data_IF_606162856120
#
_entry.id   IF_606162856120
#
_cell.length_a   1.000
_cell.length_b   1.000
_cell.length_c   1.000
_cell.angle_alpha   90.00
_cell.angle_beta   90.00
_cell.angle_gamma   90.00
#
_symmetry.space_group_name_H-M   'P 1'
#
loop_
_entity.id
_entity.type
_entity.pdbx_description
1 polymer ?
#
# COMPACT_ATOMS: atom_id res chain seq x y z
N UNK A 1 -27.42 54.41 -1.15
CA UNK A 1 -27.90 52.90 -0.74
C UNK A 1 -27.34 52.16 -1.45
N UNK A 2 -26.11 51.38 -0.97
CA UNK A 2 -26.07 49.78 -0.51
C UNK A 2 -27.49 48.96 -0.89
N UNK A 3 -27.19 47.79 -1.56
CA UNK A 3 -25.81 47.02 -1.27
C UNK A 3 -25.67 46.13 -2.47
N UNK A 4 -24.67 45.80 -3.19
CA UNK A 4 -24.56 44.14 -3.74
C UNK A 4 -25.17 43.32 -4.63
N UNK A 5 -24.23 42.58 -5.58
CA UNK A 5 -24.76 41.80 -6.49
C UNK A 5 -24.90 39.74 -6.12
N UNK A 6 -25.68 39.64 -7.35
CA UNK A 6 -25.97 38.12 -7.29
C UNK A 6 -26.40 37.97 -8.43
N UNK A 7 -25.40 37.25 -9.30
CA UNK A 7 -25.76 35.80 -10.23
C UNK A 7 -24.88 35.57 -11.38
N UNK A 8 -23.63 36.12 -11.27
CA UNK A 8 -22.42 35.55 -12.59
C UNK A 8 -21.54 34.63 -12.18
N UNK A 9 -21.61 33.85 -11.24
CA UNK A 9 -20.56 33.22 -10.11
C UNK A 9 -20.52 31.60 -10.42
N UNK A 10 -20.86 31.26 -11.87
CA UNK A 10 -21.09 29.99 -12.54
C UNK A 10 -20.01 29.23 -13.30
N UNK A 11 -18.62 29.87 -13.80
CA UNK A 11 -17.92 29.20 -15.18
C UNK A 11 -16.56 29.52 -14.47
N UNK A 12 -15.93 29.18 -13.19
CA UNK A 12 -14.65 29.25 -12.88
C UNK A 12 -14.53 28.57 -11.53
N UNK A 13 -14.13 27.34 -11.07
CA UNK A 13 -14.57 26.94 -9.55
C UNK A 13 -13.79 26.01 -8.77
N UNK A 14 -12.50 25.21 -9.45
CA UNK A 14 -11.68 24.81 -9.05
C UNK A 14 -10.39 24.25 -9.56
N UNK A 15 -9.35 24.74 -9.29
CA UNK A 15 -8.33 24.38 -9.73
C UNK A 15 -7.80 23.07 -10.10
N UNK A 16 -6.75 22.55 -10.64
CA UNK A 16 -5.99 21.04 -10.44
C UNK A 16 -5.74 20.96 -8.88
N UNK A 17 -5.10 21.80 -8.52
CA UNK A 17 -4.81 21.59 -7.05
C UNK A 17 -5.82 22.09 -6.12
N UNK A 18 -7.05 22.71 -6.29
CA UNK A 18 -8.59 22.62 -5.20
C UNK A 18 -8.66 21.17 -5.57
N UNK A 19 -9.17 20.58 -6.53
CA UNK A 19 -9.87 19.12 -6.92
C UNK A 19 -8.73 18.29 -6.14
N UNK A 20 -7.73 18.47 -6.28
CA UNK A 20 -6.89 16.90 -5.29
C UNK A 20 -7.22 17.57 -3.72
N UNK A 21 -7.17 18.33 -3.21
CA UNK A 21 -7.17 19.26 -1.87
C UNK A 21 -8.98 18.57 -1.62
N UNK A 22 -9.75 18.75 -2.51
CA UNK A 22 -11.43 17.79 -2.17
C UNK A 22 -11.40 16.81 -2.06
N UNK A 23 -10.57 16.16 -3.01
CA UNK A 23 -11.03 14.58 -3.23
C UNK A 23 -10.10 14.22 -1.83
N UNK A 24 -9.37 14.65 -1.14
CA UNK A 24 -8.25 14.42 0.09
C UNK A 24 -9.14 14.41 0.92
N UNK A 25 -9.98 15.59 1.30
CA UNK A 25 -10.71 16.46 2.65
C UNK A 25 -11.65 14.88 1.96
N UNK A 26 -12.24 14.26 1.18
CA UNK A 26 -13.28 13.42 1.08
C UNK A 26 -13.29 12.24 1.89
N UNK A 27 -12.00 11.95 1.20
CA UNK A 27 -11.86 10.46 1.65
C UNK A 27 -11.85 10.28 3.18
N UNK A 28 -10.88 12.00 3.65
CA UNK A 28 -10.50 11.92 4.99
C UNK A 28 -11.90 12.05 5.87
N UNK A 29 -13.08 12.99 5.46
CA UNK A 29 -14.03 13.05 6.06
C UNK A 29 -15.20 12.00 6.75
N UNK A 30 -14.65 10.20 5.94
CA UNK A 30 -15.64 9.54 5.74
C UNK A 30 -16.88 9.49 5.62
N UNK A 31 -17.55 11.01 5.41
CA UNK A 31 -19.03 10.91 4.59
C UNK A 31 -19.14 10.12 3.34
N UNK A 32 -20.30 10.29 3.37
CA UNK A 32 -20.92 9.76 1.74
C UNK A 32 -21.06 10.63 0.79
N UNK A 33 -20.47 9.67 -0.44
CA UNK A 33 -20.55 11.24 -1.79
C UNK A 33 -21.66 12.33 -1.91
N UNK A 34 -22.74 11.65 -1.66
CA UNK A 34 -23.76 12.88 -1.60
C UNK A 34 -23.90 13.91 -0.15
N UNK A 35 -23.62 13.01 1.01
CA UNK A 35 -23.34 14.09 2.17
C UNK A 35 -22.64 15.17 2.49
N UNK A 36 -21.43 14.36 1.43
CA UNK A 36 -20.30 16.00 0.97
C UNK A 36 -20.98 16.87 0.25
N UNK A 37 -20.96 16.09 -0.84
CA UNK A 37 -21.20 17.83 -1.52
C UNK A 37 -22.20 18.34 -1.41
N UNK A 38 -23.54 17.53 -0.08
CA UNK A 38 -24.59 19.04 -0.13
C UNK A 38 -24.05 20.13 0.92
N UNK A 39 -23.11 19.97 1.46
CA UNK A 39 -22.00 21.31 2.32
C UNK A 39 -21.75 22.87 0.74
N UNK A 40 -22.54 23.64 1.67
CA UNK A 40 -22.11 24.62 1.02
C UNK A 40 -21.05 24.88 0.12
N UNK A 41 -20.72 25.43 -0.73
CA UNK A 41 -19.51 25.70 -1.30
C UNK A 41 -18.32 24.17 -1.50
N UNK A 42 -19.08 23.06 -1.72
CA UNK A 42 -18.55 21.99 -2.51
C UNK A 42 -18.91 21.87 -3.73
N UNK A 43 -17.85 21.17 -4.30
CA UNK A 43 -18.38 20.80 -6.05
C UNK A 43 -20.11 19.80 -5.98
N UNK A 44 -20.81 19.77 -6.99
CA UNK A 44 -22.04 18.92 -7.24
C UNK A 44 -21.26 17.69 -6.88
N UNK A 45 -22.09 17.03 -6.82
CA UNK A 45 -22.20 15.62 -6.85
C UNK A 45 -21.83 14.58 -8.12
N UNK A 46 -22.19 15.86 -9.00
CA UNK A 46 -21.82 14.82 -10.77
C UNK A 46 -20.51 15.34 -10.72
N UNK A 47 -20.53 16.61 -10.78
CA UNK A 47 -18.49 17.05 -10.75
C UNK A 47 -17.92 15.89 -9.68
N UNK A 48 -18.18 15.46 -8.43
CA UNK A 48 -17.10 15.27 -7.58
C UNK A 48 -17.24 13.33 -7.90
N UNK A 49 -18.15 13.30 -7.95
CA UNK A 49 -17.75 11.80 -8.83
C UNK A 49 -17.21 11.62 -10.34
N UNK A 50 -17.28 12.65 -11.15
CA UNK A 50 -16.41 12.76 -12.73
C UNK A 50 -14.94 12.60 -11.92
N UNK A 51 -14.31 13.90 -10.99
CA UNK A 51 -13.08 13.81 -10.45
C UNK A 51 -12.62 12.34 -9.77
N UNK A 52 -13.38 11.79 -9.02
CA UNK A 52 -13.34 10.48 -8.37
C UNK A 52 -13.18 9.07 -9.78
N UNK A 53 -13.68 9.26 -10.90
CA UNK A 53 -13.87 8.55 -11.54
C UNK A 53 -12.25 9.07 -12.48
N UNK A 54 -12.25 10.13 -12.73
CA UNK A 54 -11.34 10.43 -13.27
C UNK A 54 -9.40 10.59 -12.44
N UNK A 55 -9.30 9.40 -11.97
CA UNK A 55 -8.18 9.53 -10.94
C UNK A 55 -7.27 9.17 -11.94
N UNK A 56 -5.38 9.88 -11.83
CA UNK A 56 -4.82 10.20 -12.75
C UNK A 56 -3.89 9.02 -12.28
N UNK A 57 -4.07 8.07 -13.93
CA UNK A 57 -2.61 7.47 -13.82
C UNK A 57 -2.49 8.27 -15.15
N UNK A 58 -1.62 9.31 -14.79
CA UNK A 58 -1.01 9.53 -16.47
C UNK A 58 -0.71 8.89 -17.27
N UNK A 59 -1.97 9.15 -18.02
CA UNK A 59 -1.24 9.26 -19.90
C UNK A 59 -2.55 9.61 -20.48
N UNK A 60 -1.91 11.10 -21.17
CA UNK A 60 -2.93 11.85 -21.90
C UNK A 60 -2.52 10.95 -23.23
N UNK A 61 -3.13 10.00 -23.43
CA UNK A 61 -2.79 9.04 -24.61
C UNK A 61 -3.55 7.49 -24.91
N UNK A 62 -4.83 7.63 -24.43
CA UNK A 62 -5.64 6.21 -24.89
C UNK A 62 -7.28 6.72 -25.25
N UNK A 63 -7.40 7.66 -26.30
CA UNK A 63 -9.01 7.63 -26.20
C UNK A 63 -9.18 5.87 -26.54
N UNK A 64 -10.40 5.22 -25.60
CA UNK A 64 -11.00 3.98 -26.40
C UNK A 64 -12.30 4.08 -24.85
N UNK A 65 -13.40 5.11 -25.38
CA UNK A 65 -14.83 4.63 -24.91
C UNK A 65 -14.96 3.37 -25.06
N UNK A 66 -15.57 2.38 -23.99
CA UNK A 66 -17.18 1.94 -24.32
C UNK A 66 -18.01 2.19 -23.55
N UNK A 67 -19.29 3.15 -23.92
CA UNK A 67 -20.37 2.98 -23.81
C UNK A 67 -20.64 1.28 -23.34
N UNK A 68 -21.83 1.74 -21.94
CA UNK A 68 -22.63 0.12 -21.90
C UNK A 68 -22.01 -0.74 -21.29
N UNK A 69 -22.02 -1.09 -20.28
CA UNK A 69 -22.77 -2.11 -19.47
C UNK A 69 -23.85 -2.08 -18.46
N UNK A 70 -25.03 -1.69 -18.47
CA UNK A 70 -25.79 -1.31 -17.50
C UNK A 70 -26.37 -2.90 -16.67
N UNK A 71 -25.69 -3.40 -15.62
CA UNK A 71 -26.53 -3.98 -14.43
C UNK A 71 -27.07 -3.17 -12.90
N UNK A 72 -27.78 -3.78 -12.55
CA UNK A 72 -28.16 -2.85 -11.21
C UNK A 72 -27.80 -4.25 -10.46
N UNK A 73 -26.98 -4.05 -9.16
CA UNK A 73 -27.01 -4.74 -8.01
C UNK A 73 -27.26 -4.02 -6.63
N UNK A 74 -28.08 -4.15 -6.35
CA UNK A 74 -27.73 -4.29 -4.73
C UNK A 74 -27.26 -3.29 -3.66
N UNK A 75 -27.98 -2.52 -3.12
CA UNK A 75 -27.21 -1.80 -1.08
C UNK A 75 -26.68 -3.00 -0.51
N UNK A 76 -26.60 -3.97 -1.12
CA UNK A 76 -25.91 -5.58 -0.07
C UNK A 76 -24.47 -5.47 -0.93
N UNK A 77 -23.97 -4.66 -1.63
CA UNK A 77 -22.66 -5.05 -2.55
C UNK A 77 -21.97 -3.93 -2.03
N UNK A 78 -21.75 -2.66 -1.29
CA UNK A 78 -21.37 -1.78 -0.15
C UNK A 78 -20.62 -3.14 0.97
N UNK A 79 -21.19 -3.08 1.23
CA UNK A 79 -20.82 -4.45 2.63
C UNK A 79 -20.22 -5.70 2.43
N UNK A 80 -20.26 -5.95 1.44
CA UNK A 80 -19.90 -7.59 0.31
C UNK A 80 -18.19 -6.99 0.09
N UNK A 81 -18.66 -5.91 -1.00
CA UNK A 81 -17.06 -5.03 -1.19
C UNK A 81 -16.29 -4.81 -0.63
N UNK A 82 -16.95 -4.37 0.36
CA UNK A 82 -15.63 -3.69 1.77
C UNK A 82 -15.03 -5.17 2.51
N UNK A 83 -16.44 -5.68 2.51
CA UNK A 83 -15.74 -7.06 3.44
C UNK A 83 -14.92 -8.19 2.43
N UNK A 84 -14.83 -8.24 0.96
CA UNK A 84 -14.21 -8.45 -0.19
C UNK A 84 -12.75 -8.00 -0.02
N UNK A 85 -12.79 -7.05 0.25
CA UNK A 85 -11.88 -6.00 0.16
C UNK A 85 -10.79 -5.93 1.72
N UNK A 86 -11.58 -6.04 2.72
CA UNK A 86 -10.70 -6.53 3.95
C UNK A 86 -10.34 -8.10 4.02
N UNK A 87 -11.14 -9.17 3.68
CA UNK A 87 -10.60 -10.16 3.46
C UNK A 87 -9.12 -10.43 2.85
N UNK A 88 -9.27 -9.86 1.14
CA UNK A 88 -8.00 -9.78 0.53
C UNK A 88 -7.27 -9.07 1.19
N UNK A 89 -7.40 -8.30 1.82
CA UNK A 89 -6.00 -7.37 2.99
C UNK A 89 -6.06 -8.32 3.73
N UNK A 90 -6.50 -8.73 4.74
CA UNK A 90 -6.66 -9.94 5.55
C UNK A 90 -5.67 -10.71 4.69
N UNK A 91 -6.39 -11.53 3.26
CA UNK A 91 -5.00 -12.82 3.13
C UNK A 91 -3.68 -12.19 2.06
N UNK A 92 -3.88 -10.93 1.52
CA UNK A 92 -2.38 -10.51 1.83
C UNK A 92 -1.47 -10.50 2.79
N UNK A 93 -2.16 -9.80 4.12
CA UNK A 93 -1.52 -9.80 5.65
C UNK A 93 -1.21 -11.28 5.85
N UNK A 94 -1.89 -12.33 5.97
CA UNK A 94 -1.92 -13.49 6.11
C UNK A 94 -0.59 -14.03 4.87
N UNK A 95 -0.23 -14.11 4.50
CA UNK A 95 0.42 -14.17 3.10
C UNK A 95 1.81 -13.84 3.43
N UNK A 96 1.97 -12.45 3.73
CA UNK A 96 3.13 -12.11 4.31
C UNK A 96 4.11 -12.50 5.41
N UNK A 97 2.87 -12.59 6.49
CA UNK A 97 3.12 -12.98 8.10
C UNK A 97 4.44 -14.76 7.36
N UNK A 98 3.26 -14.90 6.96
CA UNK A 98 4.14 -16.49 6.39
C UNK A 98 5.37 -15.87 5.42
N UNK A 99 5.66 -15.03 4.72
CA UNK A 99 6.81 -15.03 3.91
C UNK A 99 8.26 -14.41 5.32
N UNK A 100 7.50 -13.43 5.93
CA UNK A 100 8.10 -13.45 7.20
C UNK A 100 8.85 -14.46 7.95
N UNK A 101 7.71 -15.26 8.93
CA UNK A 101 8.20 -16.66 9.47
C UNK A 101 9.54 -17.30 8.29
N UNK A 102 8.84 -17.71 6.94
CA UNK A 102 10.12 -18.15 6.33
C UNK A 102 11.41 -18.04 6.12
N UNK A 103 11.53 -15.98 5.67
CA UNK A 103 12.41 -15.39 5.84
C UNK A 103 13.42 -15.73 7.23
N UNK A 104 12.66 -15.53 8.73
CA UNK A 104 13.62 -15.73 9.92
C UNK A 104 13.86 -17.23 10.16
N UNK A 105 13.05 -17.94 9.31
CA UNK A 105 13.82 -19.35 9.71
C UNK A 105 14.91 -19.50 9.53
N UNK A 106 15.19 -19.21 7.79
CA UNK A 106 16.17 -19.21 6.86
C UNK A 106 17.44 -18.20 7.76
N UNK A 107 16.95 -17.14 8.28
CA UNK A 107 18.36 -16.22 8.95
C UNK A 107 19.16 -17.05 10.31
N UNK A 108 17.90 -17.81 10.96
CA UNK A 108 18.12 -18.86 11.90
C UNK A 108 18.93 -20.08 11.89
N UNK A 109 18.47 -20.77 10.69
CA UNK A 109 19.00 -21.52 9.94
C UNK A 109 21.12 -21.44 9.31
N UNK A 110 20.92 -19.82 9.23
CA UNK A 110 22.25 -19.69 8.51
C UNK A 110 23.08 -19.57 9.76
N UNK A 111 22.02 -18.51 10.86
CA UNK A 111 23.01 -18.44 12.09
C UNK A 111 23.36 -19.58 12.44
N UNK A 112 22.99 -21.21 12.93
CA UNK A 112 23.27 -21.84 13.29
C UNK A 112 24.41 -22.20 12.02
N UNK A 113 24.38 -23.18 11.02
CA UNK A 113 25.19 -23.20 10.07
C UNK A 113 26.72 -22.60 10.27
N UNK A 114 26.41 -21.33 10.35
CA UNK A 114 27.59 -19.99 11.01
C UNK A 114 28.37 -20.71 12.26
N UNK A 115 27.44 -20.63 13.14
CA UNK A 115 27.90 -21.37 14.52
C UNK A 115 28.45 -22.67 14.01
N UNK A 116 28.33 -23.58 13.66
CA UNK A 116 28.62 -24.81 13.23
C UNK A 116 30.04 -24.81 12.33
N UNK A 117 30.47 -24.10 11.84
CA UNK A 117 31.42 -23.71 10.86
C UNK A 117 32.09 -23.28 11.38
N UNK A 118 32.08 -22.53 12.58
CA UNK A 118 32.85 -21.73 13.42
C UNK A 118 33.66 -22.40 14.70
N UNK A 119 32.88 -23.32 14.85
CA UNK A 119 33.57 -24.48 15.91
C UNK A 119 34.27 -25.38 14.83
N UNK A 120 34.13 -25.80 13.79
CA UNK A 120 34.90 -27.03 13.08
C UNK A 120 36.16 -26.38 12.72
N UNK A 121 36.45 -25.26 12.50
CA UNK A 121 37.32 -24.46 12.04
C UNK A 121 38.08 -24.24 13.29
N UNK A 122 37.87 -23.94 14.69
CA UNK A 122 38.73 -23.90 15.93
C UNK A 122 38.83 -25.55 16.32
N UNK A 123 38.32 -26.13 15.84
CA UNK A 123 38.79 -27.82 16.70
C UNK A 123 39.81 -28.20 15.21
N UNK A 124 39.79 -27.69 14.08
CA UNK A 124 40.95 -27.67 13.38
C UNK A 124 42.41 -27.38 13.95
N UNK A 125 42.29 -25.95 14.27
CA UNK A 125 43.67 -25.22 14.78
C UNK A 125 43.70 -25.44 15.79
N UNK A 126 42.77 -25.91 16.91
CA UNK A 126 43.23 -27.07 18.10
C UNK A 126 44.02 -28.30 17.71
N UNK A 127 44.07 -28.98 16.75
CA UNK A 127 44.49 -30.06 16.51
C UNK A 127 45.66 -29.93 15.49
N UNK A 128 45.80 -28.68 14.89
CA UNK A 128 47.46 -28.48 14.01
C UNK A 128 47.86 -28.32 14.88
N UNK A 129 47.70 -27.00 16.11
CA UNK A 129 48.70 -26.90 17.37
C UNK A 129 49.19 -27.63 18.20
N UNK A 130 48.37 -29.49 18.44
CA UNK A 130 48.76 -30.38 19.22
C UNK A 130 49.79 -31.11 18.37
N UNK A 131 49.55 -31.37 17.06
CA UNK A 131 50.29 -32.01 15.86
C UNK A 131 51.75 -31.47 15.73
N UNK A 132 51.76 -29.59 15.88
CA UNK A 132 52.72 -29.07 15.72
C UNK A 132 53.82 -29.31 17.00
N UNK A 133 53.02 -29.21 17.82
CA UNK A 133 53.49 -29.47 19.44
C UNK A 133 54.44 -30.98 19.37
N UNK A 134 53.70 -32.28 19.04
CA UNK A 134 54.32 -33.60 18.81
C UNK A 134 55.25 -33.30 18.22
N UNK A 135 55.07 -32.92 17.09
CA UNK A 135 56.32 -32.85 15.69
C UNK A 135 57.61 -32.20 16.69
N UNK A 136 57.43 -30.94 17.29
CA UNK A 136 58.25 -30.52 17.68
C UNK A 136 59.32 -31.15 18.72
N UNK A 137 58.69 -31.99 19.69
CA UNK A 137 58.68 -32.76 20.79
C UNK A 137 59.65 -33.96 19.88
N UNK A 138 59.11 -34.57 19.27
CA UNK A 138 59.73 -35.89 18.25
C UNK A 138 61.04 -35.52 17.81
N UNK A 139 61.52 -34.33 17.35
CA UNK A 139 62.95 -33.74 16.58
C UNK A 139 63.61 -33.03 17.42
N UNK A 140 63.42 -33.01 19.01
CA UNK A 140 64.21 -32.39 19.92
C UNK A 140 64.77 -32.92 20.80
#
# INVERSE_FOLDING_TARGET
>A
MASKPAAAHQAKRYTQDDRRVIILEYFNSGLSLTKFCKVKGRPSYQTMKLWLCISPDFDEGNMHSPFNSKRPLSESMDTQSEHQTIQTIAGRLALLHIQLAAIQEEIDSLNQKSHLQLFDIQQLERLRATTKASQKKLNS
#
